data_IF_909474340688
#
_entry.id   IF_909474340688
#
_cell.length_a   1.000
_cell.length_b   1.000
_cell.length_c   1.000
_cell.angle_alpha   90.00
_cell.angle_beta   90.00
_cell.angle_gamma   90.00
#
_symmetry.space_group_name_H-M   'P 1'
#
loop_
_entity.id
_entity.type
_entity.pdbx_description
1 polymer ?
#
# COMPACT_ATOMS: atom_id res chain seq x y z
N UNK A 1 -4.29 29.87 -13.80
CA UNK A 1 -3.97 30.00 -12.64
C UNK A 1 -4.11 28.88 -11.89
N UNK A 2 -2.87 27.88 -11.98
CA UNK A 2 -2.96 26.51 -12.05
C UNK A 2 -3.33 26.50 -10.38
N UNK A 3 -4.95 25.51 -10.25
CA UNK A 3 -4.71 25.32 -8.60
C UNK A 3 -3.89 24.00 -8.16
N UNK A 4 -2.33 24.33 -7.90
CA UNK A 4 -1.52 23.23 -7.26
C UNK A 4 -2.26 23.27 -6.20
N UNK A 5 -3.39 22.07 -5.76
CA UNK A 5 -3.64 21.53 -4.63
C UNK A 5 -2.51 21.05 -4.18
N UNK A 6 -1.53 21.45 -3.35
CA UNK A 6 -0.45 21.25 -2.32
C UNK A 6 -0.98 19.71 -1.72
N UNK A 7 -1.49 18.61 -2.35
CA UNK A 7 -1.65 17.77 -1.76
C UNK A 7 -0.62 17.38 -0.37
N UNK A 8 -1.24 18.26 0.48
CA UNK A 8 -0.46 18.06 1.75
C UNK A 8 -1.10 16.64 2.58
N UNK A 9 -0.29 15.60 2.45
CA UNK A 9 -0.65 14.73 3.19
C UNK A 9 -0.64 14.25 4.21
N UNK A 10 -1.79 14.11 4.95
CA UNK A 10 -2.21 14.67 6.19
C UNK A 10 -1.07 13.48 6.95
N UNK A 11 -1.15 13.39 8.21
CA UNK A 11 -0.07 12.82 8.90
C UNK A 11 -0.24 11.57 9.26
N UNK A 12 -1.34 10.90 8.78
CA UNK A 12 -1.44 9.57 8.75
C UNK A 12 -0.84 8.97 7.36
N UNK A 13 -1.36 9.71 6.56
CA UNK A 13 -0.97 9.48 5.29
C UNK A 13 0.53 9.37 4.91
N UNK A 14 1.13 10.39 5.17
CA UNK A 14 2.64 10.60 5.59
C UNK A 14 3.57 9.25 6.04
N UNK A 15 2.89 8.98 7.68
CA UNK A 15 3.48 7.50 8.02
C UNK A 15 3.04 6.81 7.15
N UNK A 16 2.17 5.92 6.71
CA UNK A 16 1.87 5.06 5.65
C UNK A 16 3.25 5.15 4.63
N UNK A 17 2.85 6.53 4.23
CA UNK A 17 3.76 6.57 3.24
C UNK A 17 5.68 6.48 3.40
N UNK A 18 5.70 6.71 4.71
CA UNK A 18 6.92 6.51 5.15
C UNK A 18 7.25 4.99 4.94
N UNK A 19 6.34 3.90 6.27
CA UNK A 19 6.10 2.43 5.71
C UNK A 19 6.47 2.22 4.64
N UNK A 20 5.61 2.07 3.16
CA UNK A 20 5.76 1.79 1.88
C UNK A 20 7.33 2.11 1.81
N UNK A 21 7.60 3.08 2.14
CA UNK A 21 8.36 3.47 1.47
C UNK A 21 9.78 2.41 2.01
N UNK A 22 9.71 2.31 2.88
CA UNK A 22 10.88 0.83 3.83
C UNK A 22 10.67 -0.60 2.88
N UNK A 23 9.86 -0.36 2.22
CA UNK A 23 9.65 -1.51 1.57
C UNK A 23 10.64 -2.13 0.44
N UNK A 24 10.76 -3.34 0.08
CA UNK A 24 11.16 -3.68 -1.38
C UNK A 24 10.78 -3.74 -1.78
N UNK A 25 11.15 -3.27 -3.18
CA UNK A 25 10.32 -3.28 -4.51
C UNK A 25 9.03 -4.32 -4.90
N UNK A 26 9.93 -5.70 -4.50
CA UNK A 26 9.34 -6.98 -4.98
C UNK A 26 7.76 -6.57 -3.87
N UNK A 27 7.99 -6.08 -2.49
CA UNK A 27 6.65 -5.99 -1.34
C UNK A 27 6.09 -4.91 -2.43
N UNK A 28 6.63 -3.72 -2.57
CA UNK A 28 5.83 -2.72 -3.36
C UNK A 28 5.01 -2.78 -4.08
N UNK A 29 5.43 -3.91 -5.40
CA UNK A 29 4.72 -3.91 -6.39
C UNK A 29 3.74 -5.67 -5.92
N UNK A 30 4.11 -5.64 -4.93
CA UNK A 30 2.42 -7.20 -4.77
C UNK A 30 1.52 -6.26 -4.22
N UNK A 31 2.15 -5.64 -3.19
CA UNK A 31 0.76 -4.45 -2.39
C UNK A 31 0.31 -3.95 -2.97
N UNK A 32 0.85 -3.41 -4.87
CA UNK A 32 0.33 -2.57 -5.65
C UNK A 32 -0.56 -3.87 -6.04
N UNK A 33 -0.49 -4.30 -6.76
CA UNK A 33 -1.55 -5.78 -7.12
C UNK A 33 -2.35 -6.06 -6.46
N UNK A 34 -2.27 -6.20 -4.99
CA UNK A 34 -3.39 -6.52 -3.78
C UNK A 34 -4.61 -5.45 -4.17
N UNK A 35 -4.09 -4.26 -4.07
CA UNK A 35 -4.67 -3.12 -3.79
C UNK A 35 -5.37 -3.14 -4.95
N UNK A 36 -4.82 -3.54 -6.06
CA UNK A 36 -5.46 -3.19 -7.78
C UNK A 36 -6.63 -4.31 -7.57
N UNK A 37 -6.24 -5.18 -7.55
CA UNK A 37 -7.32 -6.21 -7.10
C UNK A 37 -8.76 -6.17 -6.47
N UNK A 38 -8.06 -5.71 -5.38
CA UNK A 38 -9.41 -5.38 -4.44
C UNK A 38 -10.01 -4.10 -4.98
N UNK A 39 -9.49 -2.99 -5.58
CA UNK A 39 -10.29 -1.93 -6.12
C UNK A 39 -10.93 -2.40 -7.08
N UNK A 40 -10.39 -3.07 -7.91
CA UNK A 40 -11.32 -4.21 -8.91
C UNK A 40 -12.72 -4.75 -8.64
N UNK A 41 -12.47 -5.00 -7.54
CA UNK A 41 -13.68 -5.88 -6.91
C UNK A 41 -13.42 -7.52 -6.54
N UNK A 42 -12.43 -7.79 -7.44
CA UNK A 42 -11.49 -9.58 -7.19
C UNK A 42 -11.36 -10.33 -6.26
N UNK A 43 -11.45 -9.14 -4.62
CA UNK A 43 -11.54 -9.73 -3.40
C UNK A 43 -12.32 -9.03 -3.04
N UNK A 44 -13.00 -10.38 -1.47
CA UNK A 44 -13.92 -9.48 -0.40
C UNK A 44 -13.10 -8.99 0.51
N UNK A 45 -13.55 -8.23 1.61
CA UNK A 45 -12.56 -7.58 2.53
C UNK A 45 -11.75 -8.78 3.07
N UNK A 46 -12.63 -10.10 3.18
CA UNK A 46 -11.36 -10.86 3.83
C UNK A 46 -10.34 -11.64 3.14
N UNK A 47 -10.64 -11.63 1.37
CA UNK A 47 -9.30 -12.07 0.81
C UNK A 47 -8.16 -11.01 0.86
N UNK A 48 -8.44 -9.65 0.62
CA UNK A 48 -7.63 -8.70 0.40
C UNK A 48 -7.24 -8.60 1.93
N UNK A 49 -7.35 -8.54 3.05
CA UNK A 49 -6.61 -8.76 4.22
C UNK A 49 -5.68 -10.55 4.73
N UNK A 50 -6.47 -11.18 3.85
CA UNK A 50 -5.79 -12.18 4.01
C UNK A 50 -4.24 -12.73 3.02
N UNK A 51 -4.48 -11.76 1.50
CA UNK A 51 -3.28 -11.44 0.91
C UNK A 51 -2.64 -10.51 1.35
N UNK A 52 -2.48 -9.30 2.08
CA UNK A 52 -1.71 -8.69 2.61
C UNK A 52 -1.04 -9.22 3.84
N UNK A 53 -1.81 -10.26 4.82
CA UNK A 53 -1.13 -11.02 6.06
C UNK A 53 -0.19 -12.29 5.47
N UNK A 54 -0.18 -12.41 4.14
CA UNK A 54 0.79 -13.43 3.26
C UNK A 54 2.06 -12.71 2.97
N UNK A 55 1.72 -11.49 2.94
CA UNK A 55 3.64 -11.09 2.41
C UNK A 55 4.36 -11.16 3.51
N UNK A 56 5.75 -11.37 3.10
CA UNK A 56 6.68 -11.87 3.68
C UNK A 56 7.15 -10.65 4.51
N UNK A 57 7.21 -10.91 5.93
CA UNK A 57 7.59 -9.95 6.88
C UNK A 57 8.87 -10.56 6.60
N UNK A 58 9.57 -9.79 5.72
CA UNK A 58 11.75 -9.50 5.73
C UNK A 58 11.83 -8.97 6.74
N UNK A 59 11.35 -8.94 8.07
CA UNK A 59 12.48 -9.27 9.18
C UNK A 59 13.72 -9.41 8.77
N UNK A 60 14.67 -8.49 8.39
CA UNK A 60 16.05 -8.64 8.41
C UNK A 60 16.83 -9.53 9.57
N UNK A 61 17.19 -10.18 9.19
CA UNK A 61 18.35 -11.30 9.70
C UNK A 61 19.71 -10.42 9.46
#
# INVERSE_FOLDING_TARGET
>A
MDNLQQNVLSPEEASLLELFEQLTAAQKTRIAAIVTERAEGKFTREEFLSQLRQLPSEQHV
#
